data_IF_738066532281
#
_entry.id   IF_738066532281
#
_cell.length_a   1.000
_cell.length_b   1.000
_cell.length_c   1.000
_cell.angle_alpha   90.00
_cell.angle_beta   90.00
_cell.angle_gamma   90.00
#
_symmetry.space_group_name_H-M   'P 1'
#
loop_
_entity.id
_entity.type
_entity.pdbx_description
1 polymer ?
#
# COMPACT_ATOMS: atom_id res chain seq x y z
N UNK A 1 2.56 -18.31 -8.64
CA UNK A 1 2.79 -17.26 -8.79
C UNK A 1 3.94 -16.71 -7.07
N UNK A 2 4.37 -15.51 -6.85
CA UNK A 2 5.16 -15.35 -5.87
C UNK A 2 5.04 -15.35 -4.77
N UNK A 3 3.68 -14.88 -4.12
CA UNK A 3 3.10 -15.09 -3.28
C UNK A 3 2.72 -16.92 -2.42
N UNK A 4 2.49 -17.38 -3.54
CA UNK A 4 1.87 -18.70 -3.16
C UNK A 4 3.08 -19.64 -2.80
N UNK A 5 4.48 -18.68 -3.62
CA UNK A 5 5.75 -19.53 -3.54
C UNK A 5 6.15 -19.40 -2.07
N UNK A 6 5.75 -17.52 -1.73
CA UNK A 6 5.99 -17.19 0.05
C UNK A 6 5.49 -18.00 0.53
N UNK A 7 4.24 -18.68 0.93
CA UNK A 7 3.34 -19.36 1.83
C UNK A 7 3.90 -20.21 1.80
N UNK A 8 4.83 -21.11 0.86
CA UNK A 8 5.26 -22.54 1.12
C UNK A 8 6.39 -22.62 1.45
N UNK A 9 7.21 -21.25 2.02
CA UNK A 9 8.43 -21.58 2.57
C UNK A 9 7.83 -21.95 4.59
N UNK A 10 7.07 -21.34 4.67
CA UNK A 10 6.46 -21.99 5.94
C UNK A 10 7.25 -20.99 7.24
N UNK A 11 7.04 -19.16 6.56
CA UNK A 11 7.48 -18.42 7.93
C UNK A 11 6.45 -18.55 9.01
N UNK A 12 7.10 -18.34 10.34
CA UNK A 12 6.12 -17.96 11.44
C UNK A 12 5.43 -16.72 11.54
N UNK A 13 5.82 -15.63 10.67
CA UNK A 13 5.26 -14.60 10.22
C UNK A 13 5.21 -14.18 8.92
N UNK A 14 4.29 -14.04 7.83
CA UNK A 14 4.39 -13.26 6.69
C UNK A 14 3.14 -12.57 6.41
N UNK A 15 3.84 -11.15 6.25
CA UNK A 15 2.55 -10.42 6.00
C UNK A 15 2.93 -10.33 4.43
N UNK A 16 1.69 -9.57 3.28
CA UNK A 16 1.93 -9.47 1.98
C UNK A 16 1.25 -8.04 1.68
N UNK A 17 1.72 -7.24 1.82
CA UNK A 17 0.92 -5.84 1.72
C UNK A 17 0.66 -5.52 0.22
N UNK A 18 -0.43 -5.48 -0.45
CA UNK A 18 -1.09 -5.07 -1.82
C UNK A 18 -1.51 -3.67 -1.67
N UNK A 19 -0.62 -2.32 -1.71
CA UNK A 19 -1.12 -1.10 -2.23
C UNK A 19 -1.69 -0.83 -3.60
N UNK A 20 -2.58 -0.17 -4.11
CA UNK A 20 -3.16 -0.15 -5.13
C UNK A 20 -1.91 0.76 -5.90
N UNK A 21 -1.84 1.82 -5.57
CA UNK A 21 -0.62 2.58 -6.15
C UNK A 21 -0.23 3.58 -4.91
N UNK A 22 1.64 3.66 -4.69
CA UNK A 22 2.08 4.13 -4.00
C UNK A 22 2.57 5.70 -4.24
N UNK A 23 2.28 6.57 -3.38
CA UNK A 23 2.61 8.26 -3.59
C UNK A 23 3.86 8.83 -2.55
N UNK A 24 4.60 8.75 -3.81
CA UNK A 24 6.24 9.07 -2.43
C UNK A 24 6.72 10.41 -3.24
N UNK A 25 8.25 11.00 -2.66
CA UNK A 25 8.67 11.96 -3.57
C UNK A 25 9.52 10.92 -4.55
N UNK A 26 9.12 10.73 -5.52
CA UNK A 26 9.52 10.03 -6.56
C UNK A 26 10.74 10.95 -7.48
N UNK A 27 12.52 10.56 -7.30
CA UNK A 27 13.11 10.99 -7.78
C UNK A 27 13.36 11.29 -9.48
N UNK A 28 12.52 10.35 -9.99
CA UNK A 28 12.52 10.28 -11.47
C UNK A 28 10.78 10.85 -11.63
N UNK A 29 10.83 11.59 -12.68
CA UNK A 29 9.28 12.99 -13.09
C UNK A 29 9.29 11.77 -14.01
N UNK A 30 7.96 11.42 -14.35
CA UNK A 30 7.65 11.03 -15.41
C UNK A 30 6.42 12.20 -16.26
N UNK A 31 7.19 13.14 -17.60
CA UNK A 31 6.73 14.28 -17.64
C UNK A 31 5.17 14.03 -18.26
N UNK A 32 4.68 13.19 -18.62
CA UNK A 32 3.14 12.95 -18.43
C UNK A 32 2.36 12.97 -17.28
N UNK A 33 3.03 12.90 -16.14
CA UNK A 33 2.33 13.37 -14.78
C UNK A 33 1.67 14.44 -14.83
N UNK A 34 2.43 16.26 -15.02
CA UNK A 34 1.32 17.43 -14.65
C UNK A 34 0.12 17.68 -15.76
N UNK A 35 -0.09 17.22 -16.40
CA UNK A 35 -1.35 16.97 -17.23
C UNK A 35 -2.24 16.49 -16.32
N UNK A 36 -1.71 15.48 -16.07
CA UNK A 36 -2.75 14.62 -15.58
C UNK A 36 -3.51 14.55 -14.33
N UNK A 37 -1.92 15.47 -13.16
CA UNK A 37 -2.30 15.95 -12.31
C UNK A 37 -3.35 17.16 -12.28
N UNK A 38 -3.48 18.08 -12.93
CA UNK A 38 -4.25 18.84 -12.98
C UNK A 38 -5.82 18.63 -13.52
N UNK A 39 -6.11 17.68 -14.32
CA UNK A 39 -7.17 17.31 -14.58
C UNK A 39 -7.57 16.44 -13.42
N UNK A 40 -6.90 15.39 -13.24
CA UNK A 40 -7.37 14.34 -12.05
C UNK A 40 -7.50 15.39 -10.38
N UNK A 41 -7.11 16.30 -9.99
CA UNK A 41 -7.37 17.06 -8.73
C UNK A 41 -9.06 17.42 -8.50
N UNK A 42 -9.47 18.02 -9.49
CA UNK A 42 -11.02 17.83 -9.58
C UNK A 42 -11.79 16.69 -9.49
N UNK A 43 -11.13 15.85 -10.13
CA UNK A 43 -11.61 14.35 -10.31
C UNK A 43 -11.35 13.58 -9.32
N UNK A 44 -10.68 13.57 -8.33
CA UNK A 44 -10.19 12.67 -7.23
C UNK A 44 -11.25 12.33 -6.54
N UNK A 45 -12.46 12.91 -6.52
CA UNK A 45 -13.29 12.52 -5.59
C UNK A 45 -14.36 11.02 -6.51
N UNK A 46 -14.09 11.06 -7.66
CA UNK A 46 -14.55 9.62 -8.02
C UNK A 46 -13.71 8.67 -8.41
N UNK A 47 -12.56 9.06 -7.94
CA UNK A 47 -11.26 7.36 -7.96
C UNK A 47 -11.86 6.46 -6.94
N UNK A 48 -12.23 5.52 -7.46
CA UNK A 48 -12.92 4.09 -6.66
C UNK A 48 -11.91 3.97 -5.71
N UNK A 49 -12.19 3.66 -4.38
CA UNK A 49 -11.74 3.26 -3.42
C UNK A 49 -10.03 2.10 -3.38
N UNK A 50 -10.59 1.31 -4.46
CA UNK A 50 -9.87 0.17 -4.77
C UNK A 50 -8.54 0.95 -5.60
N UNK A 51 -8.55 1.83 -6.13
CA UNK A 51 -7.20 2.88 -6.56
C UNK A 51 -6.86 3.68 -5.69
N UNK A 52 -6.96 4.40 -4.77
CA UNK A 52 -7.07 5.33 -3.72
C UNK A 52 -5.45 4.88 -3.85
N UNK A 53 -4.63 6.12 -4.16
CA UNK A 53 -2.78 6.19 -3.61
C UNK A 53 -2.82 5.97 -2.42
N UNK A 54 -2.08 5.70 -1.95
CA UNK A 54 -1.08 5.43 -0.50
C UNK A 54 -0.25 6.20 -0.56
N UNK A 55 0.25 6.81 0.49
CA UNK A 55 1.39 7.71 0.91
C UNK A 55 2.42 6.42 1.38
N UNK A 56 3.83 6.36 0.99
CA UNK A 56 4.77 5.61 0.85
C UNK A 56 5.13 5.83 2.71
N UNK A 57 4.70 7.10 3.62
CA UNK A 57 4.83 7.19 4.87
C UNK A 57 3.72 6.32 5.29
N UNK A 58 2.56 6.21 5.15
CA UNK A 58 1.78 5.44 5.63
C UNK A 58 2.22 4.12 5.68
N UNK A 59 2.73 3.54 4.37
CA UNK A 59 2.62 2.08 4.17
C UNK A 59 4.08 2.25 5.60
N UNK A 60 5.02 3.21 5.41
CA UNK A 60 6.08 2.65 6.24
C UNK A 60 5.66 2.70 7.85
N UNK A 61 4.89 3.40 8.44
CA UNK A 61 4.21 3.11 9.89
C UNK A 61 4.01 2.19 9.84
N UNK A 62 2.87 1.37 8.50
CA UNK A 62 1.73 0.09 8.40
C UNK A 62 2.88 -1.21 9.01
N UNK A 63 4.21 -0.90 8.18
CA UNK A 63 4.95 -1.95 8.12
C UNK A 63 5.91 -1.86 9.40
N UNK A 64 5.95 -0.79 10.33
CA UNK A 64 6.57 -0.88 11.52
C UNK A 64 5.50 -0.98 12.55
N UNK A 65 4.58 -1.14 12.72
CA UNK A 65 3.36 -1.87 13.42
C UNK A 65 3.16 -3.28 13.68
N UNK A 66 3.11 -3.21 12.13
CA UNK A 66 3.17 -5.07 11.78
C UNK A 66 4.13 -5.59 12.62
N UNK A 67 5.44 -5.24 12.04
CA UNK A 67 7.21 -5.87 12.75
C UNK A 67 7.17 -6.03 13.85
N UNK A 68 6.18 -4.84 15.00
CA UNK A 68 6.08 -5.13 16.50
C UNK A 68 5.13 -6.35 16.85
N UNK A 69 4.65 -6.47 16.40
CA UNK A 69 3.49 -7.77 16.86
C UNK A 69 4.08 -9.23 16.94
N UNK A 70 3.35 -10.26 18.07
CA UNK A 70 4.42 -11.41 17.80
C UNK A 70 3.11 -12.43 17.62
N UNK A 71 2.06 -12.41 16.75
CA UNK A 71 1.79 -13.39 16.41
C UNK A 71 1.82 -13.72 15.06
N UNK A 72 1.87 -15.30 14.85
CA UNK A 72 1.93 -16.51 13.92
C UNK A 72 1.13 -16.13 13.28
N UNK A 73 1.22 -16.29 11.42
CA UNK A 73 0.91 -16.40 10.64
C UNK A 73 0.76 -15.59 9.05
N UNK A 74 -0.20 -16.11 8.84
CA UNK A 74 0.26 -15.70 7.01
C UNK A 74 -0.71 -14.62 7.04
N UNK A 75 -0.49 -13.20 6.43
CA UNK A 75 -1.82 -12.03 6.43
C UNK A 75 -1.89 -11.90 5.08
N UNK A 76 -2.47 -11.08 4.40
CA UNK A 76 -2.78 -10.46 3.06
C UNK A 76 -3.84 -9.05 3.47
N UNK A 77 -2.87 -8.25 3.63
CA UNK A 77 -3.43 -6.48 3.63
C UNK A 77 -3.35 -5.99 2.25
N UNK A 78 -5.03 -5.50 1.71
CA UNK A 78 -5.23 -4.99 0.66
C UNK A 78 -5.42 -3.34 0.96
N UNK A 79 -5.33 -2.86 -0.48
CA UNK A 79 -5.30 -1.07 -0.08
C UNK A 79 -5.88 -0.56 0.67
N UNK A 80 -7.39 -1.38 0.76
CA UNK A 80 -8.36 -0.42 2.03
C UNK A 80 -7.83 -0.88 3.50
N UNK A 81 -7.75 -1.87 3.83
CA UNK A 81 -7.08 -2.42 4.97
C UNK A 81 -5.86 -1.31 5.38
N UNK A 82 -4.72 -1.24 4.92
CA UNK A 82 -4.37 0.03 5.11
C UNK A 82 -4.31 1.31 5.54
N UNK A 83 -5.20 1.72 4.96
CA UNK A 83 -5.73 3.50 5.54
C UNK A 83 -5.77 3.31 7.13
N UNK A 84 -6.67 1.51 7.32
CA UNK A 84 -7.63 1.80 8.94
C UNK A 84 -6.33 1.39 10.26
N UNK A 85 -5.53 1.49 9.59
CA UNK A 85 -4.20 1.26 11.12
C UNK A 85 -3.69 2.51 11.57
N UNK A 86 -3.65 3.81 10.09
CA UNK A 86 -3.05 4.70 11.19
C UNK A 86 -3.94 5.88 11.39
N UNK A 87 -5.39 5.57 11.39
CA UNK A 87 -6.52 6.62 12.33
C UNK A 87 -6.40 6.37 13.61
N UNK A 88 -5.93 5.12 14.13
CA UNK A 88 -6.11 4.42 15.41
C UNK A 88 -5.32 4.85 16.53
#
# INVERSE_FOLDING_TARGET
MLEEALSEIGFDRLHILRPSLLLGPRTESRPGEYLGKLLMQPLSFLIPWKYRPIHARIMANTIQQLIRGNEKGHYIWEGKDLYKEVDG
#
